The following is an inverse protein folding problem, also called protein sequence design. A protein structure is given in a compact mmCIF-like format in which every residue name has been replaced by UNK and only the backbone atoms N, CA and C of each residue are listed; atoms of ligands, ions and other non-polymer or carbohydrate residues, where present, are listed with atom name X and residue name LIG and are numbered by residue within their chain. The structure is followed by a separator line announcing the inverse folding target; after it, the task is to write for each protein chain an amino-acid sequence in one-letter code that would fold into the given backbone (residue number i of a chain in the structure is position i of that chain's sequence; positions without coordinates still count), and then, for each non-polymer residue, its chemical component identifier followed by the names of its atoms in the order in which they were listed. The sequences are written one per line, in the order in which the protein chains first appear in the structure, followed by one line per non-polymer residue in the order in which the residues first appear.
data_IF_964151046834
#
_entry.id   IF_964151046834
#
_cell.length_a   1.000
_cell.length_b   1.000
_cell.length_c   1.000
_cell.angle_alpha   90.00
_cell.angle_beta   90.00
_cell.angle_gamma   90.00
#
_symmetry.space_group_name_H-M   'P 1'
#
loop_
_entity.id
_entity.type
_entity.pdbx_description
1 polymer ?
#
# COMPACT_ATOMS: atom_id res chain seq x y z
N UNK A 1 -13.74 0.50 -32.95
CA UNK A 1 -13.59 1.52 -31.52
C UNK A 1 -12.78 0.83 -30.76
N UNK A 2 -11.69 1.88 -30.64
CA UNK A 2 -10.21 1.61 -29.29
C UNK A 2 -10.92 1.67 -28.26
N UNK A 3 -12.10 1.08 -27.33
CA UNK A 3 -12.12 1.31 -26.26
C UNK A 3 -10.92 1.12 -25.44
N UNK A 4 -10.24 2.47 -25.24
CA UNK A 4 -9.31 2.55 -24.21
C UNK A 4 -10.14 2.03 -22.72
N UNK A 5 -9.48 0.79 -22.57
CA UNK A 5 -9.63 0.94 -20.92
C UNK A 5 -8.23 1.63 -20.59
N UNK A 6 -8.98 2.43 -19.57
CA UNK A 6 -8.70 3.07 -18.45
C UNK A 6 -7.72 1.64 -17.95
N UNK A 7 -6.66 1.52 -17.70
CA UNK A 7 -6.06 0.90 -16.56
C UNK A 7 -6.22 2.06 -15.43
N UNK A 8 -6.73 1.64 -14.53
CA UNK A 8 -6.93 2.28 -13.19
C UNK A 8 -5.66 2.20 -12.58
N UNK A 9 -4.65 1.38 -13.07
CA UNK A 9 -3.08 1.54 -12.74
C UNK A 9 -2.41 2.73 -13.20
N UNK A 10 -2.96 3.16 -14.36
CA UNK A 10 -2.88 4.23 -15.11
C UNK A 10 -2.75 5.68 -13.75
N UNK A 11 -4.45 5.41 -13.68
CA UNK A 11 -4.63 6.94 -13.14
C UNK A 11 -4.49 6.57 -11.75
N UNK A 12 -3.94 5.62 -10.95
CA UNK A 12 -3.55 5.22 -9.62
C UNK A 12 -2.04 6.15 -9.48
N UNK A 13 -1.20 5.69 -10.46
CA UNK A 13 0.20 6.24 -10.45
C UNK A 13 0.05 7.87 -10.51
N UNK A 14 -0.96 8.43 -11.10
CA UNK A 14 -1.06 10.35 -10.82
C UNK A 14 -1.01 10.72 -9.30
N UNK A 15 -2.03 9.89 -8.56
CA UNK A 15 -2.28 10.24 -7.54
C UNK A 15 -1.71 9.61 -6.46
N UNK A 16 -0.78 8.29 -6.56
CA UNK A 16 -0.21 8.03 -5.59
C UNK A 16 1.08 8.30 -4.78
N UNK A 17 1.75 9.01 -5.80
CA UNK A 17 3.01 9.87 -4.78
C UNK A 17 2.72 11.12 -4.29
N UNK A 18 1.52 11.45 -4.47
CA UNK A 18 0.82 12.50 -3.82
C UNK A 18 0.28 12.32 -2.45
N UNK A 19 -0.61 10.93 -2.59
CA UNK A 19 -1.14 10.32 -1.26
C UNK A 19 0.09 10.18 -0.44
N UNK A 20 0.85 8.93 -0.96
CA UNK A 20 2.52 8.62 0.14
C UNK A 20 3.13 9.91 0.57
N UNK A 21 3.50 10.46 -0.14
CA UNK A 21 3.80 11.83 0.30
C UNK A 21 2.84 12.50 1.49
N UNK A 22 2.00 12.37 1.64
CA UNK A 22 0.71 13.26 2.54
C UNK A 22 0.63 12.21 3.42
N UNK A 23 0.66 11.05 3.25
CA UNK A 23 0.61 9.80 4.36
C UNK A 23 2.08 10.13 5.54
N UNK A 24 3.13 9.95 5.08
CA UNK A 24 4.26 10.35 5.09
C UNK A 24 4.45 11.37 6.11
N UNK A 25 4.17 12.92 5.50
CA UNK A 25 3.75 14.07 6.31
C UNK A 25 3.27 14.56 7.48
N UNK A 26 1.83 13.44 7.35
CA UNK A 26 0.76 13.38 8.68
C UNK A 26 1.66 12.33 9.93
N UNK A 27 2.02 11.17 9.31
CA UNK A 27 2.53 9.81 10.39
C UNK A 27 3.99 9.69 10.58
N UNK A 28 4.60 10.36 9.84
CA UNK A 28 6.48 10.42 9.88
C UNK A 28 6.58 8.97 9.84
N UNK A 29 5.46 8.33 9.70
CA UNK A 29 6.17 6.81 8.79
C UNK A 29 6.41 6.69 7.48
N UNK A 30 6.86 5.40 7.40
CA UNK A 30 6.88 5.27 5.68
C UNK A 30 5.72 4.66 4.89
N UNK A 31 5.88 5.34 3.80
CA UNK A 31 4.32 4.69 3.13
C UNK A 31 4.26 4.47 1.98
N UNK A 32 3.49 3.52 1.16
CA UNK A 32 4.26 3.12 -0.22
C UNK A 32 2.56 2.72 -1.15
N UNK A 33 1.97 2.45 -1.79
CA UNK A 33 1.29 2.40 -2.63
C UNK A 33 1.37 1.18 -3.54
N UNK A 34 0.51 0.28 -3.72
CA UNK A 34 1.07 -0.96 -4.69
C UNK A 34 -0.19 -0.90 -5.27
N UNK A 35 -0.03 -1.25 -6.83
CA UNK A 35 -0.82 -2.11 -7.82
C UNK A 35 -1.08 -3.06 -7.07
N UNK A 36 -1.51 -4.26 -8.59
CA UNK A 36 -1.38 -6.16 -7.97
C UNK A 36 -0.31 -6.83 -8.58
N UNK A 37 0.72 -5.64 -8.93
CA UNK A 37 2.11 -6.46 -9.52
C UNK A 37 3.30 -5.55 -8.74
N UNK A 38 2.88 -4.29 -8.72
CA UNK A 38 4.72 -3.79 -8.02
C UNK A 38 4.05 -2.61 -7.32
N UNK A 39 5.27 -1.87 -6.61
CA UNK A 39 5.54 -0.70 -5.95
C UNK A 39 4.81 0.38 -6.66
N UNK A 40 3.78 0.85 -6.84
CA UNK A 40 3.57 1.80 -7.67
C UNK A 40 4.51 3.62 -7.50
N UNK A 41 4.26 3.85 -6.23
CA UNK A 41 4.54 4.85 -4.98
C UNK A 41 4.97 4.06 -3.53
N UNK A 42 6.49 5.32 -3.25
CA UNK A 42 6.73 4.89 -1.55
C UNK A 42 7.52 6.11 -2.00
N UNK A 43 7.56 6.88 0.00
CA UNK A 43 7.98 7.74 0.50
C UNK A 43 8.43 7.23 1.70
N UNK A 44 9.29 7.73 2.33
CA UNK A 44 9.72 8.23 3.39
C UNK A 44 10.80 7.51 3.92
N UNK A 45 11.26 7.10 4.92
CA UNK A 45 12.38 6.43 5.46
C UNK A 45 12.72 4.73 4.38
N UNK A 46 13.45 4.45 4.09
CA UNK A 46 13.58 3.23 3.41
C UNK A 46 12.68 2.88 1.83
N UNK A 47 12.44 4.04 1.52
CA UNK A 47 11.43 4.17 0.41
C UNK A 47 11.80 3.14 -1.10
N UNK A 48 13.15 3.96 -0.93
CA UNK A 48 14.06 2.82 -2.37
C UNK A 48 13.88 1.96 -2.18
N UNK A 49 14.08 0.77 -1.14
CA UNK A 49 14.19 -0.10 -1.14
C UNK A 49 12.99 -1.01 -1.92
N UNK A 50 11.72 -0.64 -1.66
CA UNK A 50 10.67 -0.56 -2.53
C UNK A 50 9.62 0.06 -3.51
N UNK A 51 10.05 0.97 -4.05
CA UNK A 51 9.89 1.75 -4.82
C UNK A 51 10.07 1.10 -6.62
N UNK A 52 9.09 0.52 -7.20
CA UNK A 52 9.32 0.08 -8.55
C UNK A 52 9.72 -1.53 -8.71
N UNK A 53 9.76 -1.92 -7.21
CA UNK A 53 9.62 -3.14 -7.21
C UNK A 53 7.97 -4.23 -7.07
N UNK A 54 8.28 -5.41 -7.60
CA UNK A 54 7.49 -6.30 -7.46
C UNK A 54 7.38 -6.86 -6.29
N UNK A 55 5.17 -7.02 -6.23
CA UNK A 55 4.88 -7.17 -4.77
C UNK A 55 5.45 -9.15 -4.37
N UNK A 56 4.91 -8.76 -3.29
CA UNK A 56 5.46 -10.14 -2.61
C UNK A 56 4.37 -10.89 -3.09
N UNK A 57 4.18 -12.56 -3.40
CA UNK A 57 2.49 -13.39 -3.61
C UNK A 57 2.09 -13.55 -2.25
N UNK A 58 2.73 -12.64 -0.97
CA UNK A 58 2.11 -13.01 0.32
C UNK A 58 1.28 -11.64 -0.17
N UNK A 59 1.52 -10.38 -0.17
CA UNK A 59 1.03 -9.36 -0.34
C UNK A 59 0.18 -9.58 -0.90
N UNK A 60 -0.01 -9.90 -2.39
CA UNK A 60 -1.05 -9.95 -3.25
C UNK A 60 -2.87 -10.85 -2.62
N UNK A 61 -1.75 -11.68 -1.83
CA UNK A 61 -3.25 -12.65 -1.70
C UNK A 61 -3.71 -11.49 0.00
N UNK A 62 -3.14 -11.25 0.91
CA UNK A 62 -3.71 -9.74 1.09
C UNK A 62 -5.05 -9.47 0.36
N UNK A 63 -4.32 -8.35 -0.28
CA UNK A 63 -4.77 -7.81 -1.70
C UNK A 63 -6.38 -8.54 -1.94
N UNK A 64 -5.96 -10.02 -2.61
CA UNK A 64 -6.99 -10.82 -2.96
C UNK A 64 -8.51 -10.13 -1.80
N UNK A 65 -7.68 -11.01 -0.78
CA UNK A 65 -8.56 -10.79 0.40
C UNK A 65 -10.08 -9.42 0.85
N UNK A 66 -9.12 -8.56 0.34
CA UNK A 66 -9.87 -7.36 0.47
C UNK A 66 -10.15 -6.75 2.00
N UNK A 67 -9.39 -7.46 2.52
CA UNK A 67 -9.24 -6.91 4.20
C UNK A 67 -8.03 -5.73 4.71
N UNK A 68 -8.34 -5.27 5.54
CA UNK A 68 -6.94 -5.03 6.07
C UNK A 68 -6.18 -5.85 7.29
N UNK A 69 -5.17 -6.01 7.06
CA UNK A 69 -4.18 -6.45 7.90
C UNK A 69 -3.19 -5.45 8.71
N UNK A 70 -2.65 -5.46 10.17
CA UNK A 70 -1.49 -5.28 10.32
C UNK A 70 -0.47 -6.58 10.80
N UNK A 71 0.84 -5.98 10.52
CA UNK A 71 1.88 -7.49 10.47
C UNK A 71 2.65 -6.60 11.06
N UNK A 72 3.69 -7.67 12.28
CA UNK A 72 4.69 -6.99 12.51
C UNK A 72 5.60 -8.35 12.12
N UNK A 73 6.86 -7.87 12.44
CA UNK A 73 8.34 -8.64 12.40
C UNK A 73 8.11 -10.23 13.04
N UNK A 74 7.43 -9.67 14.35
CA UNK A 74 7.67 -10.97 15.63
C UNK A 74 6.48 -11.86 15.23
N UNK A 75 5.43 -11.69 14.09
CA UNK A 75 4.26 -12.41 14.39
C UNK A 75 4.45 -13.21 13.07
N UNK A 76 4.03 -14.21 13.18
CA UNK A 76 4.40 -16.03 12.15
C UNK A 76 3.72 -15.06 11.18
N UNK A 77 2.52 -14.32 10.42
CA UNK A 77 2.16 -14.08 9.06
C UNK A 77 2.99 -12.41 9.28
N UNK A 78 4.27 -12.51 8.98
CA UNK A 78 5.23 -11.47 8.61
C UNK A 78 5.17 -11.53 7.08
N UNK A 79 4.71 -10.34 6.46
CA UNK A 79 4.20 -10.40 5.24
C UNK A 79 5.27 -9.32 4.61
N UNK A 80 6.12 -9.72 3.31
CA UNK A 80 7.46 -8.80 2.63
C UNK A 80 6.69 -8.25 2.00
N UNK A 81 7.21 -6.90 1.55
CA UNK A 81 6.19 -6.01 0.66
C UNK A 81 6.53 -6.31 -0.82
N UNK A 82 7.86 -6.83 -1.11
CA UNK A 82 8.45 -6.88 -2.23
C UNK A 82 8.63 -8.15 -2.47
N UNK A 83 8.60 -8.90 -3.76
CA UNK A 83 9.52 -10.17 -3.71
C UNK A 83 10.20 -10.97 -3.61
N UNK A 84 11.41 -9.61 -3.91
CA UNK A 84 12.91 -10.31 -4.04
C UNK A 84 13.61 -10.35 -2.71
N UNK A 85 12.83 -9.88 -1.84
CA UNK A 85 14.17 -10.33 -0.51
C UNK A 85 12.95 -9.48 0.78
N UNK A 86 13.61 -10.37 2.32
CA UNK A 86 12.38 -9.41 3.20
C UNK A 86 13.14 -8.51 3.38
N UNK A 87 11.93 -7.16 3.57
CA UNK A 87 11.75 -5.36 3.58
C UNK A 87 12.24 -5.38 5.44
N UNK A 88 12.94 -4.35 5.54
CA UNK A 88 13.62 -4.45 6.69
C UNK A 88 12.62 -3.39 7.70
N UNK A 89 11.24 -3.28 7.33
CA UNK A 89 10.25 -2.60 8.26
C UNK A 89 9.79 -3.71 9.48
N UNK A 90 9.90 -2.98 10.55
CA UNK A 90 9.24 -3.72 11.73
C UNK A 90 7.49 -4.35 11.69
N UNK A 91 6.72 -3.13 11.49
CA UNK A 91 5.53 -2.96 11.34
C UNK A 91 4.84 -2.59 9.91
N UNK A 92 3.90 -3.10 9.65
CA UNK A 92 3.66 -3.24 8.09
C UNK A 92 1.62 -2.76 8.50
N UNK A 93 1.18 -1.55 8.11
CA UNK A 93 -0.64 -1.70 8.15
C UNK A 93 -0.99 -1.35 6.51
N UNK A 94 -1.64 -2.65 6.55
CA UNK A 94 -1.73 -3.08 4.97
C UNK A 94 -3.42 -3.08 4.47
N UNK A 95 -3.66 -1.62 3.63
CA UNK A 95 -5.31 -1.29 3.54
C UNK A 95 -5.42 -1.99 2.11
N UNK A 96 -6.47 -2.94 1.58
CA UNK A 96 -6.48 -3.06 0.00
C UNK A 96 -7.23 -2.04 -0.47
N UNK A 97 -6.70 -1.76 -1.79
CA UNK A 97 -7.81 -0.63 -2.44
C UNK A 97 -9.14 -0.76 -3.30
N UNK A 98 -10.15 -0.68 -2.95
CA UNK A 98 -10.96 -1.88 -3.79
C UNK A 98 -11.61 -0.47 -4.68
N UNK A 99 -11.78 -1.23 -5.96
CA UNK A 99 -12.83 -0.36 -7.00
C UNK A 99 -13.61 -0.64 -7.48
N UNK A 100 -14.92 -0.52 -7.19
CA UNK A 100 -16.24 -1.35 -7.32
C UNK A 100 -16.25 -2.84 -7.41
N UNK A 101 -15.66 -2.63 -6.40
CA UNK A 101 -15.47 -4.07 -5.40
C UNK A 101 -14.09 -5.03 -5.48
N UNK A 102 -13.37 -4.32 -6.73
CA UNK A 102 -12.04 -5.05 -7.40
C UNK A 102 -10.94 -4.71 -6.35
N UNK A 103 -10.22 -5.85 -5.90
CA UNK A 103 -8.87 -4.97 -5.21
C UNK A 103 -8.30 -5.00 -6.22
N UNK A 104 -7.74 -3.61 -6.15
CA UNK A 104 -6.59 -3.01 -7.41
C UNK A 104 -5.44 -2.79 -6.71
N UNK A 105 -5.23 -3.07 -5.30
CA UNK A 105 -3.62 -2.63 -5.14
C UNK A 105 -3.84 -2.45 -3.85
N UNK A 106 -2.69 -1.75 -2.75
CA UNK A 106 -3.05 -1.40 -1.32
C UNK A 106 -2.46 -0.25 -1.59
N UNK A 107 -2.81 0.29 0.00
CA UNK A 107 -1.80 1.88 0.52
C UNK A 107 -1.40 1.00 2.01
N UNK A 108 0.09 1.13 2.14
CA UNK A 108 0.46 0.76 2.81
C UNK A 108 1.65 1.53 3.74
N UNK A 109 1.08 1.33 5.36
CA UNK A 109 2.25 2.53 6.26
C UNK A 109 3.15 1.27 6.94
N UNK A 110 4.45 1.48 6.79
CA UNK A 110 5.61 0.64 7.84
C UNK A 110 6.28 1.75 8.60
N UNK A 111 7.28 1.00 9.29
CA UNK A 111 7.61 1.44 10.19
C UNK A 111 8.84 0.56 10.36
N UNK A 112 10.36 1.05 10.59
CA UNK A 112 11.41 0.41 10.98
C UNK A 112 11.36 0.54 12.81
N UNK A 113 10.16 1.19 13.40
CA UNK A 113 10.41 1.05 15.03
C UNK A 113 9.37 0.50 15.52
N UNK A 114 10.11 -0.10 16.33
CA UNK A 114 9.06 -0.87 17.28
C UNK A 114 7.81 -0.02 18.20
N UNK A 115 7.62 1.64 17.51
CA UNK A 115 6.15 2.17 18.07
C UNK A 115 5.42 1.51 17.32
N UNK A 116 4.33 1.04 18.29
CA UNK A 116 2.82 0.54 18.37
C UNK A 116 2.13 1.99 16.94
N UNK A 117 1.79 1.41 16.14
CA UNK A 117 1.03 2.17 14.92
C UNK A 117 -0.49 1.99 15.59
N UNK A 118 -1.03 3.17 15.86
CA UNK A 118 -2.35 2.82 16.64
C UNK A 118 -3.31 3.46 15.39
N UNK A 119 -4.81 3.53 16.14
CA UNK A 119 -6.46 3.69 15.69
C UNK A 119 -6.42 4.62 14.33
N UNK A 120 -5.35 5.96 14.89
CA UNK A 120 -4.82 7.12 13.52
C UNK A 120 -4.53 6.75 13.09
N UNK A 121 -3.38 6.44 12.74
CA UNK A 121 -2.65 5.55 11.46
C UNK A 121 -3.56 4.43 10.79
N UNK A 122 -4.26 3.46 11.52
CA UNK A 122 -5.10 2.66 10.55
C UNK A 122 -6.52 3.10 10.37
N UNK A 123 -7.00 4.44 11.01
CA UNK A 123 -7.71 4.88 10.22
C UNK A 123 -7.47 6.02 8.91
N UNK A 124 -5.90 6.49 9.06
CA UNK A 124 -5.39 7.44 7.64
C UNK A 124 -5.29 6.27 6.28
N UNK A 125 -4.97 4.89 6.97
CA UNK A 125 -4.91 4.26 5.91
C UNK A 125 -5.95 3.75 4.83
N UNK A 126 -6.93 3.80 5.72
CA UNK A 126 -8.55 3.03 5.38
C UNK A 126 -8.84 4.23 4.58
N UNK A 127 -8.75 4.98 5.02
CA UNK A 127 -9.14 6.91 4.63
C UNK A 127 -8.60 7.00 3.03
N UNK A 128 -7.17 6.78 2.94
CA UNK A 128 -6.72 6.92 1.70
C UNK A 128 -7.19 5.83 0.73
N UNK A 129 -6.97 4.68 1.33
CA UNK A 129 -7.15 3.24 0.24
C UNK A 129 -8.66 3.42 0.00
N UNK A 130 -9.88 4.42 0.99
CA UNK A 130 -11.40 4.51 0.42
C UNK A 130 -11.14 5.39 -0.88
N UNK A 131 -10.42 6.52 -0.62
CA UNK A 131 -10.53 7.44 -1.06
C UNK A 131 -10.11 7.14 -2.61
N UNK A 132 -8.68 6.45 -2.93
CA UNK A 132 -8.24 5.99 -4.60
C UNK A 132 -9.18 5.15 -5.09
N UNK A 133 -9.59 4.17 -3.77
CA UNK A 133 -10.97 3.29 -4.91
C UNK A 133 -11.78 4.08 -5.55
N UNK A 134 -12.51 5.26 -5.14
CA UNK A 134 -13.63 5.89 -5.70
C UNK A 134 -12.91 7.04 -6.71
N UNK A 135 -11.43 7.28 -6.63
CA UNK A 135 -11.05 8.35 -7.84
C UNK A 135 -11.04 6.91 -9.33
N UNK A 136 -10.91 5.86 -8.63
CA UNK A 136 -10.36 4.81 -9.68
C UNK A 136 -11.61 4.28 -10.31
N UNK A 137 -13.18 4.56 -9.52
CA UNK A 137 -14.19 3.89 -10.38
C UNK A 137 -14.65 5.37 -11.25
N UNK A 138 -14.19 6.50 -11.61
CA UNK A 138 -14.88 7.74 -12.04
C UNK A 138 -14.43 7.20 -13.65
#
# INVERSE_FOLDING_TARGET
IILKKYSPIGELNTFAAEYAEALVQTTGLTACITDRDQVVAACGSGSRELEGKEISSDLDAVIAGRKGRMVSQDSRENISVISDAMDSFCQKMIQPILCASDAIGAVILLTKSEKHTGDTERALVRTAAGFLGRQMEQ
#
